data_IF_379240720980
#
_entry.id   IF_379240720980
#
_cell.length_a   1.000
_cell.length_b   1.000
_cell.length_c   1.000
_cell.angle_alpha   90.00
_cell.angle_beta   90.00
_cell.angle_gamma   90.00
#
_symmetry.space_group_name_H-M   'P 1'
#
loop_
_entity.id
_entity.type
_entity.pdbx_description
1 polymer ?
#
# COMPACT_ATOMS: atom_id res chain seq x y z
N UNK A 1 7.79 -9.08 -18.06
CA UNK A 1 6.52 -9.64 -17.47
C UNK A 1 6.65 -10.87 -16.27
N UNK A 2 6.77 -12.15 -16.12
CA UNK A 2 6.22 -12.33 -15.07
C UNK A 2 7.40 -11.77 -13.36
N UNK A 3 8.39 -12.07 -14.14
CA UNK A 3 9.44 -11.32 -12.83
C UNK A 3 8.93 -10.08 -12.75
N UNK A 4 8.84 -8.78 -13.29
CA UNK A 4 8.43 -7.90 -13.13
C UNK A 4 6.74 -8.14 -12.33
N UNK A 5 5.97 -8.83 -12.59
CA UNK A 5 5.02 -9.51 -11.77
C UNK A 5 4.58 -9.69 -10.46
N UNK A 6 6.03 -10.75 -10.35
CA UNK A 6 6.17 -10.87 -8.58
C UNK A 6 6.64 -9.49 -8.26
N UNK A 7 7.12 -8.93 -8.89
CA UNK A 7 8.14 -7.90 -8.19
C UNK A 7 7.30 -6.86 -7.67
N UNK A 8 6.21 -6.37 -8.57
CA UNK A 8 5.42 -5.49 -8.26
C UNK A 8 4.09 -6.69 -6.64
N UNK A 9 4.00 -7.00 -6.83
CA UNK A 9 3.62 -8.22 -5.89
C UNK A 9 4.55 -8.39 -4.63
N UNK A 10 5.45 -8.55 -4.20
CA UNK A 10 6.37 -8.52 -3.64
C UNK A 10 6.22 -7.06 -2.87
N UNK A 11 6.68 -5.99 -3.90
CA UNK A 11 6.88 -4.43 -2.98
C UNK A 11 5.25 -4.18 -2.52
N UNK A 12 3.97 -4.65 -3.47
CA UNK A 12 2.82 -4.25 -2.72
C UNK A 12 2.87 -4.95 -1.06
N UNK A 13 3.33 -6.51 -0.46
CA UNK A 13 3.47 -7.27 0.73
C UNK A 13 4.43 -6.57 1.51
N UNK A 14 5.10 -5.70 0.77
CA UNK A 14 5.82 -5.13 2.13
C UNK A 14 5.83 -3.54 2.21
N UNK A 15 4.37 -3.05 1.34
CA UNK A 15 4.08 -2.06 1.60
C UNK A 15 2.52 -2.22 2.66
N UNK A 16 1.84 -3.26 2.05
CA UNK A 16 1.19 -4.01 3.44
C UNK A 16 1.10 -4.52 4.32
N UNK A 17 2.39 -4.65 5.13
CA UNK A 17 2.88 -5.37 5.94
C UNK A 17 3.42 -4.26 6.87
N UNK A 18 4.14 -2.77 6.13
CA UNK A 18 4.11 -1.94 7.39
C UNK A 18 2.91 -1.15 7.55
N UNK A 19 1.90 -1.25 7.06
CA UNK A 19 0.89 -0.56 7.17
C UNK A 19 0.04 -1.31 8.24
N UNK A 20 0.42 -2.56 7.94
CA UNK A 20 -0.77 -3.34 9.28
C UNK A 20 0.79 -2.88 10.82
N UNK A 21 1.71 -2.81 10.64
CA UNK A 21 2.83 -2.43 12.05
C UNK A 21 2.16 -0.94 12.39
N UNK A 22 1.82 0.67 11.59
CA UNK A 22 1.28 1.27 11.60
C UNK A 22 -0.05 1.23 12.06
N UNK A 23 -1.10 0.44 11.61
CA UNK A 23 -1.79 0.28 12.50
C UNK A 23 -2.26 -0.57 13.81
N UNK A 24 -0.76 -1.42 14.33
CA UNK A 24 -0.84 -1.63 15.33
C UNK A 24 -0.22 -1.30 16.06
N UNK A 25 0.75 -0.23 15.86
CA UNK A 25 1.06 0.97 17.09
C UNK A 25 0.52 1.90 17.03
N UNK A 26 -0.11 2.22 15.98
CA UNK A 26 -0.64 4.02 15.94
C UNK A 26 0.01 4.49 16.26
N UNK A 27 1.30 4.74 15.03
CA UNK A 27 2.52 5.58 14.95
C UNK A 27 2.76 5.51 13.73
N UNK A 28 3.66 6.54 13.24
CA UNK A 28 3.89 6.85 12.06
C UNK A 28 4.59 6.15 11.55
N UNK A 29 4.83 5.40 9.84
CA UNK A 29 6.15 4.95 9.38
C UNK A 29 7.27 6.03 9.27
N UNK A 30 7.85 5.59 9.36
CA UNK A 30 9.53 6.12 8.45
C UNK A 30 9.95 5.81 7.48
N UNK A 31 9.20 4.57 7.23
CA UNK A 31 9.72 4.06 5.85
C UNK A 31 8.62 4.01 4.50
N UNK A 32 7.80 3.90 4.93
CA UNK A 32 6.37 3.66 4.22
C UNK A 32 6.24 4.76 2.63
N UNK A 33 6.89 5.55 2.48
CA UNK A 33 7.08 7.26 1.72
C UNK A 33 8.25 5.73 0.64
N UNK A 34 8.94 5.30 0.84
CA UNK A 34 10.08 4.45 0.17
C UNK A 34 9.61 3.04 -0.56
N UNK A 35 8.76 2.41 0.62
CA UNK A 35 8.06 1.30 0.10
C UNK A 35 7.19 1.38 -0.87
N UNK A 36 6.21 2.86 -1.11
CA UNK A 36 5.63 2.62 -2.00
C UNK A 36 5.98 3.21 -3.19
N UNK A 37 6.81 4.84 -2.93
CA UNK A 37 8.07 4.67 -4.07
C UNK A 37 8.42 3.55 -5.08
N UNK A 38 8.99 2.65 -4.31
CA UNK A 38 9.35 1.15 -4.78
C UNK A 38 8.28 0.06 -5.47
N UNK A 39 7.37 0.36 -4.82
CA UNK A 39 5.78 -0.17 -5.39
C UNK A 39 5.43 0.46 -6.74
N UNK A 40 5.59 1.25 -6.73
CA UNK A 40 4.88 2.53 -8.23
C UNK A 40 6.28 2.41 -9.14
N UNK A 41 7.61 2.19 -8.75
CA UNK A 41 8.41 2.00 -9.78
C UNK A 41 8.31 0.85 -11.00
N UNK A 42 8.00 -0.29 -9.76
CA UNK A 42 7.78 -1.97 -9.93
C UNK A 42 6.68 -1.58 -11.16
N UNK A 43 5.40 -0.87 -11.01
CA UNK A 43 4.00 -0.61 -11.92
C UNK A 43 4.67 0.03 -13.05
N UNK A 44 5.68 1.05 -13.14
CA UNK A 44 5.85 1.95 -14.35
C UNK A 44 6.66 0.64 -14.88
N UNK A 45 7.51 0.34 -14.60
CA UNK A 45 8.29 -1.22 -15.13
C UNK A 45 7.62 -2.14 -16.00
N UNK A 46 6.51 -2.69 -15.16
CA UNK A 46 5.75 -3.41 -15.78
C UNK A 46 4.74 -2.52 -17.00
N UNK A 47 4.68 -1.74 -16.68
CA UNK A 47 3.90 -0.88 -17.79
C UNK A 47 4.23 -1.29 -18.68
N UNK A 48 5.91 -0.61 -19.13
CA UNK A 48 6.39 -0.45 -20.21
C UNK A 48 6.79 -1.44 -20.37
N UNK A 49 6.95 -2.49 -19.92
CA UNK A 49 7.11 -4.22 -20.61
C UNK A 49 5.64 -3.87 -21.58
N UNK A 50 4.20 -3.95 -20.63
CA UNK A 50 3.21 -4.22 -21.34
C UNK A 50 2.95 -3.16 -23.02
N UNK A 51 3.58 -1.94 -22.66
CA UNK A 51 3.48 -1.28 -24.26
C UNK A 51 4.99 -1.87 -25.30
N UNK A 52 5.61 -2.46 -24.74
CA UNK A 52 6.55 -3.23 -25.84
C UNK A 52 6.07 -4.15 -26.68
N UNK A 53 4.88 -4.73 -26.10
CA UNK A 53 4.49 -6.11 -26.22
C UNK A 53 3.86 -6.07 -27.74
N UNK A 54 2.60 -5.07 -28.27
CA UNK A 54 2.47 -5.05 -29.61
C UNK A 54 3.56 -5.01 -30.97
N UNK A 55 4.96 -4.60 -30.49
CA UNK A 55 6.16 -4.63 -31.45
C UNK A 55 6.27 -5.90 -32.04
N UNK A 56 6.13 -7.24 -30.88
CA UNK A 56 6.45 -8.58 -31.09
C UNK A 56 5.48 -9.44 -31.86
N UNK A 57 3.52 -8.72 -31.88
CA UNK A 57 3.08 -9.32 -33.19
C UNK A 57 2.50 -8.32 -34.49
N UNK A 58 3.17 -7.48 -34.74
CA UNK A 58 3.46 -6.88 -35.75
C UNK A 58 4.06 -7.17 -36.70
N UNK A 59 5.01 -7.75 -36.41
CA UNK A 59 6.43 -8.31 -37.38
C UNK A 59 6.14 -10.13 -37.12
N UNK A 60 5.20 -10.71 -37.90
CA UNK A 60 5.22 -12.37 -37.97
C UNK A 60 6.47 -12.57 -38.40
N UNK A 61 7.39 -13.45 -38.13
CA UNK A 61 8.83 -13.82 -39.16
C UNK A 61 7.39 -15.00 -39.83
N UNK A 62 7.66 -15.17 -41.05
CA UNK A 62 7.52 -15.99 -41.60
C UNK A 62 7.87 -17.51 -40.97
N UNK A 63 6.95 -18.26 -40.47
CA UNK A 63 6.91 -19.65 -39.74
C UNK A 63 6.52 -20.47 -41.27
N UNK A 64 8.08 -21.08 -41.26
CA UNK A 64 7.74 -22.16 -42.59
C UNK A 64 7.12 -23.21 -41.90
N UNK A 65 6.03 -23.93 -42.29
CA UNK A 65 5.78 -25.40 -42.48
C UNK A 65 4.59 -25.52 -41.98
N UNK A 66 3.56 -26.14 -42.99
CA UNK A 66 2.79 -27.36 -42.48
C UNK A 66 1.08 -26.74 -42.76
N UNK A 67 0.43 -27.35 -44.10
CA UNK A 67 -0.45 -27.14 -44.43
C UNK A 67 -1.55 -27.43 -43.27
N UNK A 68 -2.83 -26.55 -43.43
CA UNK A 68 -3.69 -26.78 -43.07
C UNK A 68 -4.81 -25.62 -42.99
N UNK A 69 -5.91 -25.74 -43.88
CA UNK A 69 -6.55 -23.96 -44.22
C UNK A 69 -7.51 -24.63 -43.40
N UNK A 70 -7.94 -24.12 -41.89
CA UNK A 70 -8.73 -23.38 -40.84
C UNK A 70 -7.94 -21.95 -40.88
N UNK A 71 -8.54 -20.74 -41.70
CA UNK A 71 -8.53 -19.18 -41.86
C UNK A 71 -9.11 -19.21 -40.17
N UNK A 72 -8.03 -19.08 -39.21
CA UNK A 72 -8.03 -18.22 -38.30
C UNK A 72 -7.64 -16.78 -38.22
N UNK A 73 -8.26 -15.90 -38.80
CA UNK A 73 -7.51 -14.31 -38.73
C UNK A 73 -6.76 -14.74 -37.95
N UNK A 74 -4.92 -14.39 -38.49
CA UNK A 74 -4.00 -13.99 -37.24
C UNK A 74 -4.55 -12.74 -36.18
N UNK A 75 -5.01 -12.32 -36.36
CA UNK A 75 -5.35 -11.03 -35.38
C UNK A 75 -6.04 -11.38 -34.21
N UNK A 76 -6.94 -12.37 -34.97
CA UNK A 76 -7.87 -12.90 -33.24
C UNK A 76 -7.43 -13.83 -32.58
N UNK A 77 -6.26 -14.70 -32.68
CA UNK A 77 -5.11 -15.84 -32.28
C UNK A 77 -4.29 -14.68 -31.37
N UNK A 78 -3.91 -13.46 -31.97
CA UNK A 78 -2.92 -12.56 -30.93
C UNK A 78 -3.74 -11.81 -30.15
N UNK A 79 -4.96 -11.68 -30.25
CA UNK A 79 -5.60 -10.82 -29.39
C UNK A 79 -6.08 -12.02 -27.88
N UNK A 80 -6.07 -12.75 -28.29
CA UNK A 80 -6.67 -13.76 -26.95
C UNK A 80 -5.21 -14.12 -25.77
N UNK A 81 -4.22 -14.07 -26.65
CA UNK A 81 -2.81 -14.17 -26.12
C UNK A 81 -2.67 -12.82 -25.40
N UNK A 82 -2.60 -12.13 -25.49
CA UNK A 82 -2.92 -10.23 -25.17
C UNK A 82 -3.20 -9.87 -24.33
N UNK A 83 -4.58 -10.50 -24.34
CA UNK A 83 -5.83 -10.08 -23.02
C UNK A 83 -5.51 -10.44 -21.95
N UNK A 84 -5.10 -12.15 -21.90
CA UNK A 84 -5.04 -12.09 -20.30
C UNK A 84 -3.99 -11.55 -19.53
N UNK A 85 -2.96 -10.92 -20.50
CA UNK A 85 -1.30 -10.21 -19.94
C UNK A 85 -2.07 -8.42 -19.61
N UNK A 86 -2.82 -7.86 -20.26
CA UNK A 86 -3.25 -6.82 -20.48
C UNK A 86 -3.99 -6.89 -19.03
N UNK A 87 -4.95 -7.55 -18.80
CA UNK A 87 -6.05 -7.85 -17.66
C UNK A 87 -4.96 -7.90 -16.70
N UNK A 88 -4.40 -8.88 -16.57
CA UNK A 88 -3.15 -9.50 -15.28
C UNK A 88 -2.46 -7.45 -15.23
N UNK A 89 -2.19 -7.02 -15.89
CA UNK A 89 -1.43 -5.41 -15.75
C UNK A 89 -2.39 -4.31 -14.93
N UNK A 90 -3.49 -4.96 -16.13
CA UNK A 90 -4.81 -3.72 -15.09
C UNK A 90 -5.02 -4.14 -13.48
N UNK A 91 -4.94 -5.65 -13.34
CA UNK A 91 -5.04 -5.52 -12.32
C UNK A 91 -4.62 -5.14 -10.77
N UNK A 92 -3.16 -5.66 -11.54
CA UNK A 92 -2.00 -5.39 -10.36
C UNK A 92 -1.73 -4.07 -10.51
N UNK A 93 -1.93 -2.77 -11.35
CA UNK A 93 -2.03 -1.55 -11.32
C UNK A 93 -3.02 -0.88 -10.37
N UNK A 94 -4.32 -1.70 -10.61
CA UNK A 94 -5.67 -1.32 -9.17
C UNK A 94 -4.80 -1.61 -8.04
N UNK A 95 -4.57 -2.83 -7.82
CA UNK A 95 -4.18 -3.34 -7.05
C UNK A 95 -3.51 -2.22 -5.71
N UNK A 96 -2.21 -2.20 -6.65
CA UNK A 96 -1.22 -1.13 -5.84
C UNK A 96 -1.84 0.45 -5.95
N UNK A 97 -2.65 1.13 -6.47
CA UNK A 97 -3.14 2.19 -6.72
C UNK A 97 -4.62 2.09 -5.25
N UNK A 98 -4.96 0.88 -5.04
CA UNK A 98 -5.59 0.55 -3.62
C UNK A 98 -4.91 1.07 -2.22
N UNK A 99 -3.61 0.31 -2.70
CA UNK A 99 -2.68 0.12 -1.59
C UNK A 99 -2.54 1.60 -0.87
N UNK A 100 -2.17 2.18 -2.09
CA UNK A 100 -1.74 4.02 -1.86
C UNK A 100 -2.79 4.41 -1.24
N UNK A 101 -4.38 4.35 -1.41
CA UNK A 101 -5.38 4.96 -0.89
C UNK A 101 -5.62 4.44 0.83
N UNK A 102 -5.15 3.18 1.13
CA UNK A 102 -5.17 2.26 1.94
C UNK A 102 -3.51 3.24 3.15
N UNK A 103 -2.26 3.74 2.18
CA UNK A 103 -1.55 4.37 3.05
C UNK A 103 -1.95 5.29 3.95
N UNK A 104 -2.76 6.44 2.77
CA UNK A 104 -3.34 7.50 3.28
C UNK A 104 -3.75 7.70 4.55
N UNK A 105 -4.90 6.84 4.40
CA UNK A 105 -6.22 6.72 5.47
C UNK A 105 -5.32 6.31 6.61
N UNK A 106 -4.49 5.19 6.43
CA UNK A 106 -3.52 4.45 7.77
C UNK A 106 -2.53 5.15 8.19
N UNK A 107 -2.48 6.51 7.76
CA UNK A 107 -0.84 7.32 8.20
C UNK A 107 -2.10 8.44 8.64
N UNK A 108 -3.09 8.90 8.09
CA UNK A 108 -4.26 9.91 8.92
C UNK A 108 -4.59 8.92 10.34
N UNK A 109 -4.66 8.60 10.59
CA UNK A 109 -5.29 6.95 11.57
C UNK A 109 -4.11 7.21 12.87
N UNK A 110 -2.63 6.83 12.28
CA UNK A 110 -1.76 7.11 13.16
C UNK A 110 -1.62 8.35 13.82
N UNK A 111 -1.59 9.37 12.86
CA UNK A 111 -1.87 11.03 13.16
C UNK A 111 -2.64 11.13 14.52
N UNK A 112 -3.86 10.57 14.31
CA UNK A 112 -4.79 11.12 15.39
C UNK A 112 -4.41 9.96 16.66
N UNK A 113 -3.58 9.48 16.72
CA UNK A 113 -3.12 8.21 17.97
C UNK A 113 -1.80 8.94 18.31
N UNK A 114 -1.02 9.14 17.92
CA UNK A 114 -0.05 9.89 18.44
C UNK A 114 -0.27 11.55 19.15
N UNK A 115 -1.40 12.05 18.69
CA UNK A 115 -1.72 13.24 19.50
C UNK A 115 -2.42 13.04 20.90
N UNK A 116 -3.10 11.57 20.79
CA UNK A 116 -4.11 11.54 21.92
C UNK A 116 -2.78 10.85 23.35
N UNK A 117 -1.52 10.12 22.54
CA UNK A 117 -0.60 9.73 23.58
C UNK A 117 0.15 11.20 24.12
N UNK A 118 0.26 11.94 23.38
CA UNK A 118 0.89 13.22 24.22
C UNK A 118 0.27 13.57 25.02
N UNK A 119 -1.30 14.24 24.80
CA UNK A 119 -2.52 14.52 25.71
C UNK A 119 -2.54 14.38 27.04
N UNK A 120 -2.69 12.56 27.17
CA UNK A 120 -2.48 11.82 28.22
C UNK A 120 -1.17 11.88 28.84
N UNK A 121 -0.24 12.10 28.13
CA UNK A 121 1.21 12.17 29.26
C UNK A 121 1.26 13.15 29.69
N UNK A 122 0.50 14.78 29.53
CA UNK A 122 0.69 15.59 30.33
C UNK A 122 -0.10 15.89 30.98
N UNK A 123 -1.25 15.13 31.16
CA UNK A 123 -2.09 15.40 32.63
C UNK A 123 -1.66 14.47 33.58
N UNK A 124 -0.36 13.66 33.67
CA UNK A 124 -0.02 12.85 34.99
C UNK A 124 1.34 13.64 36.10
N UNK A 125 1.50 15.05 35.54
CA UNK A 125 2.36 15.55 36.28
C UNK A 125 2.05 16.67 37.07
N UNK A 126 0.33 16.71 37.18
CA UNK A 126 0.13 17.71 38.31
C UNK A 126 0.27 17.19 40.30
N UNK A 127 1.15 17.57 40.54
CA UNK A 127 1.39 17.27 41.96
C UNK A 127 0.24 17.72 42.87
N UNK A 128 -0.97 16.47 42.97
CA UNK A 128 -2.02 17.07 43.90
C UNK A 128 -1.34 17.56 45.55
N UNK A 129 -1.68 18.72 45.43
CA UNK A 129 -1.44 19.95 46.94
C UNK A 129 -2.84 19.75 47.74
N UNK A 130 -2.18 18.74 49.09
CA UNK A 130 -2.75 18.11 49.75
C UNK A 130 -3.01 19.44 50.75
N UNK A 131 -4.27 19.85 50.51
CA UNK A 131 -4.87 20.96 51.42
C UNK A 131 -4.88 20.22 53.21
N UNK A 132 -4.24 20.87 53.86
CA UNK A 132 -4.24 20.43 55.18
C UNK A 132 -5.98 21.15 56.22
N UNK A 133 -6.29 20.59 56.41
CA UNK A 133 -7.62 21.43 57.21
C UNK A 133 -6.88 21.18 59.05
N UNK A 134 -7.04 22.64 59.28
CA UNK A 134 -6.60 22.60 60.83
C UNK A 134 -7.78 21.99 61.60
N UNK A 135 -7.78 21.42 62.63
CA UNK A 135 -8.61 20.84 63.93
C UNK A 135 -9.13 21.75 64.32
N UNK A 136 -10.76 21.75 64.79
CA UNK A 136 -11.28 22.81 65.41
C UNK A 136 -10.92 22.59 66.68
N UNK A 137 -10.68 23.17 67.47
CA UNK A 137 -10.38 23.25 69.13
C UNK A 137 -10.85 24.62 69.40
N UNK A 138 -12.41 24.93 70.33
CA UNK A 138 -12.39 25.77 70.91
C UNK A 138 -13.26 25.16 72.43
N UNK A 139 -12.77 25.24 73.33
CA UNK A 139 -13.32 24.65 74.45
C UNK A 139 -14.14 25.72 75.33
N UNK A 140 -15.34 25.24 75.40
CA UNK A 140 -16.41 26.27 75.69
C UNK A 140 -16.18 26.18 77.65
N UNK A 141 -15.69 27.53 78.38
CA UNK A 141 -16.22 27.55 79.62
C UNK A 141 -17.22 28.91 79.91
N UNK A 142 -18.37 28.37 80.29
CA UNK A 142 -18.74 29.75 81.15
C UNK A 142 -18.86 28.85 82.79
#
# INVERSE_FOLDING_TARGET
>A
MSNIALKVSSESSRVIKELARTMKTMKKSSTIDYLVGEMNNAVLELQEDLKSLPNLFINPQPLQGADCPEKRNPGVVALMDIMPLVTLVSLLTEIATRIEGMVNAVEELAEMGEYKSIADAKNQNQPVSKTNVPADEHKEKV
#
